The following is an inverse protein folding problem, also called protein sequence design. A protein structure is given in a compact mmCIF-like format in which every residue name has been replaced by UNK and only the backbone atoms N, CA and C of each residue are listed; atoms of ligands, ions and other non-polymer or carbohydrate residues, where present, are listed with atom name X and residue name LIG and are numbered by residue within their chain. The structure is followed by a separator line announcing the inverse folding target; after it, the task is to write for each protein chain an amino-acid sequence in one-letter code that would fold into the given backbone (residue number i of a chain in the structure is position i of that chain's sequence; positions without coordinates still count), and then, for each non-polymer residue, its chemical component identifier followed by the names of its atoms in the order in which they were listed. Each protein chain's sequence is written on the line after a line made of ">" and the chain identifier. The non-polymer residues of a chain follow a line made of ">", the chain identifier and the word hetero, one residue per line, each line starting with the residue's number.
data_IF_989841017433
#
_entry.id   IF_989841017433
#
_cell.length_a   1.000
_cell.length_b   1.000
_cell.length_c   1.000
_cell.angle_alpha   90.00
_cell.angle_beta   90.00
_cell.angle_gamma   90.00
#
_symmetry.space_group_name_H-M   'P 1'
#
loop_
_entity.id
_entity.type
_entity.pdbx_description
1 polymer ?
#
# COMPACT_ATOMS: atom_id res chain seq x y z
N UNK A 1 4.10 -60.35 65.96
CA UNK A 1 5.09 -59.18 66.07
C UNK A 1 4.67 -58.67 65.02
N UNK A 2 4.14 -57.57 64.73
CA UNK A 2 4.49 -56.55 63.58
C UNK A 2 4.11 -56.74 62.30
N UNK A 3 2.74 -56.59 61.68
CA UNK A 3 2.47 -55.03 61.47
C UNK A 3 2.78 -53.93 61.47
N UNK A 4 2.81 -53.17 59.82
CA UNK A 4 2.51 -52.28 59.70
C UNK A 4 2.72 -51.10 58.94
N UNK A 5 2.33 -50.88 57.71
CA UNK A 5 2.06 -49.74 57.17
C UNK A 5 2.79 -49.34 55.71
N UNK A 6 2.40 -49.14 54.38
CA UNK A 6 1.41 -48.56 53.85
C UNK A 6 1.19 -46.74 54.31
N UNK A 7 1.79 -46.50 53.26
CA UNK A 7 1.64 -44.36 53.72
C UNK A 7 0.74 -44.24 52.33
N UNK A 8 -0.39 -43.98 52.83
CA UNK A 8 -1.10 -43.10 51.55
C UNK A 8 -0.52 -41.93 51.81
N UNK A 9 -0.55 -40.88 50.92
CA UNK A 9 -0.09 -39.66 50.66
C UNK A 9 -1.48 -38.95 50.72
N UNK A 10 -2.06 -37.79 51.63
CA UNK A 10 -3.27 -36.79 51.70
C UNK A 10 -2.69 -36.00 50.18
N UNK A 11 -4.23 -35.30 49.46
CA UNK A 11 -4.50 -34.80 49.28
C UNK A 11 -4.15 -33.35 49.51
N UNK A 12 -3.53 -32.15 49.47
CA UNK A 12 -2.91 -30.73 49.64
C UNK A 12 -5.03 -30.50 49.36
N UNK A 13 -5.74 -29.69 50.05
CA UNK A 13 -6.53 -29.08 50.04
C UNK A 13 -6.01 -27.44 50.04
N UNK A 14 -6.00 -27.19 48.86
CA UNK A 14 -5.56 -25.38 48.65
C UNK A 14 -6.73 -24.52 49.21
N UNK A 15 -6.90 -23.94 50.32
CA UNK A 15 -7.57 -23.36 50.87
C UNK A 15 -7.20 -21.91 50.42
N UNK A 16 -8.29 -21.26 49.37
CA UNK A 16 -8.58 -20.05 48.75
C UNK A 16 -9.06 -19.17 49.16
N UNK A 17 -7.79 -18.21 50.32
CA UNK A 17 -8.57 -17.16 51.17
C UNK A 17 -9.59 -16.13 50.16
N UNK A 18 -10.55 -16.17 51.52
CA UNK A 18 -11.61 -15.18 50.34
C UNK A 18 -11.58 -14.01 50.08
N UNK A 19 -11.97 -13.51 49.09
CA UNK A 19 -11.68 -12.10 48.98
C UNK A 19 -12.59 -11.44 49.96
N UNK A 20 -12.37 -10.01 50.55
CA UNK A 20 -13.12 -8.99 50.75
C UNK A 20 -13.96 -8.39 50.01
N UNK A 21 -15.34 -8.61 50.20
CA UNK A 21 -16.36 -8.49 49.82
C UNK A 21 -16.36 -6.67 49.69
N UNK A 22 -15.99 -6.13 48.08
CA UNK A 22 -16.13 -5.02 47.83
C UNK A 22 -17.23 -4.19 47.93
N UNK A 23 -17.72 -3.40 48.41
CA UNK A 23 -18.94 -2.59 48.29
C UNK A 23 -19.44 -2.05 47.04
N UNK A 24 -20.62 -2.42 46.15
CA UNK A 24 -20.91 -1.60 45.00
C UNK A 24 -21.49 -0.43 45.34
N UNK A 25 -20.86 0.46 45.26
CA UNK A 25 -21.57 1.92 45.38
C UNK A 25 -23.03 1.95 44.36
N UNK A 26 -24.20 2.32 44.70
CA UNK A 26 -25.60 2.14 44.10
C UNK A 26 -25.65 3.45 42.85
N UNK A 27 -26.12 2.59 42.03
CA UNK A 27 -26.21 3.29 40.51
C UNK A 27 -27.32 4.32 40.69
N UNK A 28 -27.16 5.45 40.64
CA UNK A 28 -28.28 6.55 40.69
C UNK A 28 -29.25 5.93 39.44
N UNK A 29 -30.43 6.75 39.36
CA UNK A 29 -31.51 6.16 38.53
C UNK A 29 -31.39 7.25 37.02
N UNK A 30 -31.72 6.60 35.84
CA UNK A 30 -31.31 7.17 34.53
C UNK A 30 -32.00 8.36 34.55
N UNK A 31 -31.14 9.75 34.22
CA UNK A 31 -31.93 11.03 34.08
C UNK A 31 -32.50 11.19 32.85
N UNK A 32 -33.44 11.17 33.00
CA UNK A 32 -34.90 11.95 31.84
C UNK A 32 -34.04 12.12 30.72
N UNK A 33 -34.62 12.39 29.41
CA UNK A 33 -34.24 12.44 27.73
C UNK A 33 -34.41 14.02 28.27
N UNK A 34 -33.69 15.32 27.95
CA UNK A 34 -33.41 16.49 27.38
C UNK A 34 -34.78 16.61 26.79
N UNK A 35 -36.45 17.31 26.59
CA UNK A 35 -37.01 17.91 26.14
C UNK A 35 -36.63 18.54 24.90
N UNK A 36 -36.75 18.41 23.34
CA UNK A 36 -36.61 18.66 22.35
C UNK A 36 -37.11 19.85 22.24
N UNK A 37 -36.30 21.21 21.27
CA UNK A 37 -36.69 22.30 21.57
C UNK A 37 -37.48 22.69 19.90
N UNK A 38 -38.69 23.28 20.01
CA UNK A 38 -39.67 23.60 18.67
C UNK A 38 -38.83 23.95 17.69
N UNK A 39 -39.58 23.64 16.51
CA UNK A 39 -38.90 24.55 15.56
C UNK A 39 -39.37 25.80 15.63
N UNK A 40 -38.19 27.08 15.17
CA UNK A 40 -38.07 27.83 14.90
C UNK A 40 -38.18 28.64 13.50
N UNK A 41 -39.30 29.39 13.13
CA UNK A 41 -39.06 29.71 11.49
C UNK A 41 -37.89 30.74 11.02
N UNK A 42 -37.97 30.74 9.81
CA UNK A 42 -37.51 31.67 8.72
C UNK A 42 -36.64 32.23 9.03
N UNK A 43 -35.65 32.79 8.58
CA UNK A 43 -34.86 33.80 8.26
C UNK A 43 -34.44 33.46 6.55
N UNK A 44 -34.85 34.42 5.59
CA UNK A 44 -34.43 35.04 4.87
C UNK A 44 -33.20 35.40 4.34
N UNK A 45 -32.28 35.11 3.72
CA UNK A 45 -31.11 35.28 3.36
C UNK A 45 -30.98 35.71 2.09
N UNK A 46 -30.79 36.68 2.33
CA UNK A 46 -30.26 38.45 0.90
C UNK A 46 -29.04 37.05 0.26
N UNK A 47 -29.07 36.95 -0.74
CA UNK A 47 -27.51 36.79 -1.51
C UNK A 47 -27.60 37.64 -2.51
N UNK A 48 -26.88 38.99 -1.95
CA UNK A 48 -26.34 39.75 -2.77
C UNK A 48 -25.03 39.24 -3.61
N UNK A 49 -25.58 39.69 -5.05
CA UNK A 49 -24.49 38.79 -6.32
C UNK A 49 -23.06 39.46 -6.34
N UNK A 50 -22.15 38.90 -6.37
CA UNK A 50 -21.18 39.57 -6.90
C UNK A 50 -20.97 40.00 -8.44
N UNK A 51 -20.55 40.84 -8.89
CA UNK A 51 -20.84 41.55 -10.20
C UNK A 51 -20.04 40.34 -10.78
N UNK A 52 -19.70 39.98 -12.06
CA UNK A 52 -19.12 39.08 -12.78
C UNK A 52 -18.06 39.93 -13.27
N UNK A 53 -16.53 39.35 -13.50
CA UNK A 53 -15.85 40.08 -13.89
C UNK A 53 -16.03 39.42 -15.57
N UNK A 54 -15.25 40.80 -16.44
CA UNK A 54 -15.65 41.12 -17.82
C UNK A 54 -14.70 39.97 -18.90
N UNK A 55 -15.29 39.28 -19.55
CA UNK A 55 -13.96 38.16 -20.36
C UNK A 55 -12.57 39.00 -20.73
N UNK A 56 -11.22 38.61 -20.77
CA UNK A 56 -10.68 38.71 -21.94
C UNK A 56 -10.68 38.73 -23.21
N UNK A 57 -10.06 39.94 -23.90
CA UNK A 57 -10.07 40.08 -25.36
C UNK A 57 -9.42 38.63 -25.99
N UNK A 58 -9.68 38.63 -27.31
CA UNK A 58 -9.20 37.35 -28.22
C UNK A 58 -7.87 37.79 -28.13
N UNK A 59 -6.93 36.96 -28.04
CA UNK A 59 -5.38 36.73 -27.90
C UNK A 59 -5.43 36.66 -29.52
N UNK A 60 -4.76 37.11 -30.65
CA UNK A 60 -4.17 36.95 -32.11
C UNK A 60 -3.46 35.85 -32.23
N UNK A 61 -3.80 35.59 -33.16
CA UNK A 61 -3.06 34.47 -34.04
C UNK A 61 -1.64 34.81 -34.13
N UNK A 62 -1.03 34.02 -34.16
CA UNK A 62 0.41 34.10 -34.10
C UNK A 62 0.90 32.65 -35.05
N UNK A 63 0.95 33.41 -36.12
CA UNK A 63 1.69 33.10 -37.56
C UNK A 63 2.78 31.56 -37.33
N UNK A 64 2.60 30.60 -37.91
CA UNK A 64 3.44 30.42 -38.98
C UNK A 64 4.84 30.05 -38.42
N UNK A 65 5.43 28.66 -38.24
CA UNK A 65 6.73 28.18 -38.01
C UNK A 65 7.04 27.40 -38.75
N UNK A 66 6.81 27.31 -40.14
CA UNK A 66 7.58 26.00 -40.85
C UNK A 66 9.14 25.66 -40.83
N UNK A 67 8.73 24.16 -40.11
CA UNK A 67 10.36 23.60 -39.97
C UNK A 67 10.83 23.36 -41.63
N UNK A 68 11.91 23.68 -41.65
CA UNK A 68 12.64 23.88 -42.88
C UNK A 68 13.65 22.36 -42.57
N UNK A 69 13.62 21.14 -43.50
CA UNK A 69 14.32 20.27 -43.55
C UNK A 69 15.55 19.90 -44.29
N UNK A 70 16.57 20.79 -44.38
CA UNK A 70 17.42 20.84 -45.00
C UNK A 70 18.64 19.41 -45.09
N UNK A 71 18.97 18.53 -46.19
CA UNK A 71 19.86 17.79 -46.13
C UNK A 71 21.23 18.15 -46.03
N UNK A 72 22.20 17.59 -45.92
CA UNK A 72 23.34 16.86 -46.61
C UNK A 72 23.60 15.31 -47.00
N UNK A 73 23.87 15.16 -47.86
CA UNK A 73 24.76 14.38 -49.19
C UNK A 73 25.27 12.83 -47.82
N UNK A 74 25.18 11.65 -47.99
CA UNK A 74 26.00 10.72 -48.88
C UNK A 74 27.71 10.35 -48.07
N UNK A 75 27.60 9.36 -47.56
CA UNK A 75 28.86 8.66 -47.20
C UNK A 75 28.10 7.38 -47.26
N UNK A 76 29.10 6.64 -48.66
CA UNK A 76 28.56 5.02 -49.03
C UNK A 76 30.23 4.67 -47.85
N UNK A 77 29.93 3.24 -47.39
CA UNK A 77 30.86 2.74 -47.17
C UNK A 77 30.30 0.93 -47.37
N UNK A 78 31.07 0.41 -48.04
CA UNK A 78 31.55 -1.16 -48.17
C UNK A 78 30.37 -1.82 -47.76
N UNK A 79 30.06 -2.53 -48.06
CA UNK A 79 29.61 -4.43 -48.36
C UNK A 79 31.10 -5.37 -47.41
N UNK A 80 30.45 -6.16 -46.62
CA UNK A 80 31.10 -7.14 -46.54
C UNK A 80 30.18 -7.97 -46.34
N UNK A 81 30.65 -9.21 -46.94
CA UNK A 81 29.80 -10.58 -47.23
C UNK A 81 29.95 -11.61 -45.62
N UNK A 82 28.99 -12.08 -45.60
CA UNK A 82 28.55 -13.15 -44.85
C UNK A 82 29.11 -14.08 -44.56
N UNK A 83 30.03 -14.73 -43.47
CA UNK A 83 30.35 -16.19 -43.52
C UNK A 83 29.03 -17.45 -42.49
N UNK A 84 28.59 -18.04 -44.15
CA UNK A 84 28.49 -19.30 -43.59
C UNK A 84 27.42 -19.67 -42.50
N UNK A 85 26.17 -20.39 -42.62
CA UNK A 85 25.76 -21.37 -41.80
C UNK A 85 26.19 -22.72 -41.25
N UNK A 86 26.49 -22.72 -40.00
CA UNK A 86 26.81 -23.86 -39.66
C UNK A 86 25.56 -24.66 -38.74
N UNK A 87 25.21 -25.50 -39.66
CA UNK A 87 24.30 -26.90 -39.93
C UNK A 87 24.88 -27.93 -38.44
N UNK A 88 23.92 -27.24 -37.20
CA UNK A 88 24.11 -28.42 -36.09
C UNK A 88 23.46 -29.74 -36.31
N UNK A 89 24.56 -30.75 -36.07
CA UNK A 89 24.22 -32.02 -36.58
C UNK A 89 22.82 -32.44 -35.23
N UNK A 90 21.98 -32.68 -35.69
CA UNK A 90 21.15 -33.79 -35.18
C UNK A 90 21.13 -35.55 -35.41
N UNK A 91 22.77 -35.81 -34.65
CA UNK A 91 22.16 -37.32 -34.50
C UNK A 91 23.79 -37.95 -33.64
N UNK A 92 23.32 -38.31 -32.61
CA UNK A 92 24.01 -39.10 -31.48
C UNK A 92 23.21 -39.26 -30.88
N UNK A 93 22.24 -40.42 -30.36
CA UNK A 93 21.97 -41.12 -29.17
C UNK A 93 22.77 -41.90 -28.84
N UNK A 94 22.81 -41.88 -27.75
CA UNK A 94 23.84 -42.81 -27.00
C UNK A 94 22.96 -43.42 -26.15
N UNK A 95 22.79 -44.81 -25.98
CA UNK A 95 22.07 -45.77 -25.59
C UNK A 95 21.70 -45.40 -24.08
N UNK A 96 20.76 -45.74 -23.89
CA UNK A 96 20.26 -45.67 -22.40
C UNK A 96 20.79 -46.68 -21.07
N UNK A 97 21.58 -45.45 -20.80
CA UNK A 97 22.62 -46.34 -19.24
C UNK A 97 21.92 -46.26 -18.21
N UNK A 98 21.66 -47.60 -17.70
CA UNK A 98 20.35 -47.10 -16.91
C UNK A 98 21.00 -46.53 -15.18
N UNK A 99 20.41 -45.47 -15.03
CA UNK A 99 21.11 -44.70 -13.87
C UNK A 99 20.69 -45.03 -12.59
N UNK A 100 21.56 -45.59 -11.94
CA UNK A 100 21.45 -46.06 -10.53
C UNK A 100 20.46 -45.04 -9.70
N UNK A 101 19.48 -45.41 -8.92
CA UNK A 101 18.35 -43.93 -8.32
C UNK A 101 19.68 -43.02 -7.15
N UNK A 102 19.61 -42.31 -7.67
CA UNK A 102 20.40 -41.30 -7.42
C UNK A 102 19.49 -41.29 -5.71
N UNK A 103 19.67 -41.36 -4.62
CA UNK A 103 19.47 -41.20 -3.43
C UNK A 103 19.21 -39.75 -3.27
N UNK A 104 17.64 -39.65 -2.66
CA UNK A 104 17.28 -38.20 -3.00
C UNK A 104 17.95 -37.11 -2.09
N UNK A 105 18.25 -36.42 -2.10
CA UNK A 105 18.94 -35.11 -1.37
C UNK A 105 18.38 -35.46 0.13
N UNK A 106 19.27 -34.56 0.72
CA UNK A 106 18.70 -34.55 1.93
C UNK A 106 17.53 -33.30 1.92
N UNK A 107 16.49 -33.82 2.91
CA UNK A 107 15.72 -32.30 2.75
C UNK A 107 16.49 -31.18 3.40
N UNK A 108 16.65 -30.25 2.82
CA UNK A 108 17.18 -28.97 2.72
C UNK A 108 15.64 -28.47 4.17
N UNK A 109 16.05 -28.69 5.41
CA UNK A 109 15.31 -27.76 6.17
C UNK A 109 15.63 -26.44 6.38
N UNK A 110 15.13 -25.53 5.28
CA UNK A 110 14.88 -24.26 5.20
C UNK A 110 14.43 -24.02 6.63
N UNK A 111 14.75 -23.64 7.98
CA UNK A 111 14.11 -23.16 8.61
C UNK A 111 13.53 -21.64 8.04
N UNK A 112 12.24 -22.18 7.82
CA UNK A 112 11.20 -21.16 7.45
C UNK A 112 11.28 -20.03 9.13
N UNK A 113 11.75 -18.67 8.62
CA UNK A 113 11.57 -18.01 9.31
C UNK A 113 10.10 -17.39 9.60
N UNK A 114 9.83 -17.39 11.04
CA UNK A 114 8.58 -17.18 11.65
C UNK A 114 7.94 -16.21 10.86
N UNK A 115 6.71 -16.32 10.18
CA UNK A 115 6.09 -15.37 9.56
C UNK A 115 5.22 -14.49 10.54
N UNK A 116 5.89 -13.42 10.70
CA UNK A 116 4.99 -12.32 11.73
C UNK A 116 3.60 -12.16 10.93
N UNK A 117 2.53 -12.39 12.16
CA UNK A 117 1.06 -12.13 11.33
C UNK A 117 0.14 -10.83 12.21
N UNK A 118 -0.20 -10.49 12.13
CA UNK A 118 -1.55 -9.01 12.62
C UNK A 118 -2.49 -9.95 13.44
N UNK A 119 -2.26 -9.71 14.78
CA UNK A 119 -3.48 -9.88 15.70
C UNK A 119 -4.55 -9.28 15.64
N UNK A 120 -5.71 -9.55 15.30
CA UNK A 120 -6.83 -8.67 15.58
C UNK A 120 -6.75 -7.95 16.24
N UNK A 121 -7.09 -6.38 16.88
CA UNK A 121 -6.83 -4.99 17.36
C UNK A 121 -5.40 -4.80 17.97
N UNK A 122 -4.31 -5.55 17.39
CA UNK A 122 -3.13 -5.71 18.15
C UNK A 122 -2.37 -4.16 17.13
N UNK A 123 -1.21 -3.85 18.02
CA UNK A 123 -0.51 -3.13 17.09
C UNK A 123 1.00 -3.74 16.33
N UNK A 124 1.45 -3.56 15.67
CA UNK A 124 2.20 -3.80 15.02
C UNK A 124 3.38 -2.45 14.41
N UNK A 125 4.83 -2.82 14.40
CA UNK A 125 5.41 -1.63 14.45
C UNK A 125 6.07 -1.80 13.22
N UNK A 126 6.33 -1.88 11.61
CA UNK A 126 7.58 -2.37 10.67
C UNK A 126 8.53 -1.46 10.61
N UNK A 127 9.53 -1.83 10.61
CA UNK A 127 10.75 -0.98 10.33
C UNK A 127 11.79 -1.88 9.22
N UNK A 128 12.89 -1.05 8.95
CA UNK A 128 14.11 -1.60 8.21
C UNK A 128 14.31 -3.20 8.28
N UNK A 129 14.46 -3.71 9.74
CA UNK A 129 14.63 -4.78 10.55
C UNK A 129 14.06 -5.35 10.46
N UNK A 130 12.36 -5.55 10.13
CA UNK A 130 11.21 -6.20 10.25
C UNK A 130 10.09 -5.55 9.76
N UNK A 131 10.52 -5.75 7.96
CA UNK A 131 9.69 -5.20 7.21
C UNK A 131 8.42 -5.79 6.67
N UNK A 132 8.20 -7.03 7.11
CA UNK A 132 7.47 -7.29 6.96
C UNK A 132 6.21 -8.29 7.49
N UNK A 133 4.77 -7.81 7.30
CA UNK A 133 3.72 -8.46 7.87
C UNK A 133 3.00 -9.53 7.06
N UNK A 134 2.22 -10.34 7.16
CA UNK A 134 1.03 -11.07 6.80
C UNK A 134 -0.11 -10.96 7.53
N UNK A 135 -1.10 -10.53 6.74
CA UNK A 135 -2.11 -10.78 6.92
C UNK A 135 -2.39 -11.80 6.40
N UNK A 136 -4.07 -12.40 7.57
CA UNK A 136 -4.64 -13.39 7.73
C UNK A 136 -5.70 -13.70 6.84
N UNK A 137 -6.00 -14.58 6.16
CA UNK A 137 -7.33 -14.70 5.00
C UNK A 137 -8.25 -13.83 5.42
N UNK A 138 -8.86 -14.03 6.50
CA UNK A 138 -9.49 -13.19 7.46
C UNK A 138 -9.39 -11.59 7.05
N UNK A 139 -8.00 -11.20 7.53
CA UNK A 139 -8.09 -9.75 7.54
C UNK A 139 -8.09 -8.93 6.10
N UNK A 140 -7.70 -10.38 4.99
CA UNK A 140 -7.11 -10.01 3.70
C UNK A 140 -8.85 -9.93 2.77
N UNK A 141 -10.03 -10.94 3.53
CA UNK A 141 -10.94 -10.49 2.81
C UNK A 141 -12.44 -9.66 3.08
N UNK A 142 -12.15 -9.17 4.50
CA UNK A 142 -13.32 -8.66 5.28
C UNK A 142 -12.74 -6.74 5.46
N UNK A 143 -14.47 -6.03 4.57
CA UNK A 143 -13.91 -4.70 4.90
C UNK A 143 -13.18 -4.05 4.64
N UNK A 144 -12.38 -3.13 5.07
CA UNK A 144 -11.38 -2.13 4.47
C UNK A 144 -10.34 -2.24 4.47
N UNK A 145 -8.70 -2.48 4.19
CA UNK A 145 -7.97 -1.54 4.47
C UNK A 145 -7.57 -0.60 4.17
N UNK A 146 -7.30 0.49 5.22
CA UNK A 146 -7.02 1.95 5.25
C UNK A 146 -5.71 2.29 5.70
N UNK A 147 -5.03 3.07 4.78
CA UNK A 147 -4.00 3.51 4.81
C UNK A 147 -3.92 5.06 4.83
N UNK A 148 -2.75 5.39 6.05
CA UNK A 148 -3.19 6.95 6.73
C UNK A 148 -1.82 7.45 7.30
N UNK A 149 -1.68 8.95 6.32
CA UNK A 149 0.22 9.67 7.09
C UNK A 149 -0.31 10.74 7.46
N UNK A 150 0.06 10.29 9.32
CA UNK A 150 -0.40 11.18 10.38
C UNK A 150 0.82 11.75 10.66
N UNK A 151 1.36 12.88 9.68
CA UNK A 151 2.57 13.73 9.49
C UNK A 151 1.72 15.12 10.17
N UNK A 152 2.88 15.76 10.85
CA UNK A 152 2.97 16.98 11.42
C UNK A 152 3.14 18.22 9.96
N UNK A 153 2.25 19.35 10.67
CA UNK A 153 1.95 20.43 9.15
C UNK A 153 3.76 20.51 9.45
N UNK A 154 4.78 20.60 10.02
CA UNK A 154 5.83 20.40 9.63
C UNK A 154 7.13 19.84 8.27
N UNK A 155 5.98 19.02 7.99
CA UNK A 155 6.68 18.05 6.74
C UNK A 155 6.66 18.72 5.68
N UNK A 156 5.50 19.60 5.54
CA UNK A 156 5.43 20.67 4.09
C UNK A 156 3.65 20.12 3.56
N UNK A 157 3.99 20.13 2.23
CA UNK A 157 3.03 19.54 1.05
C UNK A 157 3.14 18.32 0.88
N UNK A 158 3.04 17.22 1.89
CA UNK A 158 3.18 16.02 1.83
C UNK A 158 1.96 15.36 0.91
N UNK A 159 1.73 14.42 0.17
CA UNK A 159 0.54 13.85 -0.35
C UNK A 159 0.71 12.44 -0.18
N UNK A 160 -0.23 11.36 -0.26
CA UNK A 160 -0.15 9.95 -0.31
C UNK A 160 -0.60 9.47 -1.69
N UNK A 161 0.04 8.60 -2.29
CA UNK A 161 -0.32 7.78 -3.77
C UNK A 161 -0.18 6.53 -3.82
N UNK A 162 -0.77 5.81 -4.73
CA UNK A 162 -0.61 4.77 -4.74
C UNK A 162 -0.27 3.91 -6.41
N UNK A 163 0.84 3.21 -6.58
CA UNK A 163 0.86 2.46 -8.00
C UNK A 163 0.42 1.08 -7.62
N UNK A 164 -0.54 0.62 -8.33
CA UNK A 164 -1.21 -0.52 -8.32
C UNK A 164 -1.25 -1.67 -9.62
N UNK A 165 -1.62 -2.91 -9.63
CA UNK A 165 -1.18 -3.67 -10.69
C UNK A 165 -2.36 -4.99 -10.33
N UNK A 166 -3.69 -4.89 -10.96
CA UNK A 166 -4.67 -5.34 -10.88
C UNK A 166 -4.89 -6.89 -11.30
N UNK A 167 -4.61 -8.24 -11.29
CA UNK A 167 -4.79 -9.44 -11.89
C UNK A 167 -5.63 -9.70 -13.41
N UNK A 168 -6.14 -8.51 -14.27
CA UNK A 168 -6.16 -8.22 -15.17
C UNK A 168 -5.00 -7.20 -16.07
N UNK A 169 -4.21 -7.54 -15.32
CA UNK A 169 -2.73 -6.84 -15.50
C UNK A 169 -3.33 -5.06 -15.89
N UNK A 170 -4.34 -4.64 -15.79
CA UNK A 170 -4.67 -3.11 -15.57
C UNK A 170 -3.95 -2.81 -13.92
N UNK A 171 -2.58 -1.77 -14.83
CA UNK A 171 -1.99 -0.87 -14.11
C UNK A 171 -1.98 0.59 -14.14
N UNK A 172 -2.29 1.18 -12.95
CA UNK A 172 -1.99 2.72 -12.85
C UNK A 172 -1.75 3.09 -11.62
N UNK A 173 -2.13 4.66 -11.55
CA UNK A 173 -1.88 5.02 -10.31
C UNK A 173 -3.15 6.27 -9.65
N UNK A 174 -3.24 5.89 -8.37
CA UNK A 174 -3.87 6.68 -7.52
C UNK A 174 -3.32 7.87 -6.75
N UNK A 175 -3.80 9.03 -7.28
CA UNK A 175 -2.87 10.25 -6.75
C UNK A 175 -4.63 11.41 -6.48
N UNK A 176 -4.94 11.75 -5.39
CA UNK A 176 -5.70 12.52 -5.28
C UNK A 176 -5.65 14.02 -5.70
N UNK A 177 -4.54 14.39 -5.61
CA UNK A 177 -4.09 15.64 -6.50
C UNK A 177 -4.04 15.94 -7.95
N UNK A 178 -3.80 14.97 -8.50
CA UNK A 178 -3.76 14.36 -9.87
C UNK A 178 -5.07 14.10 -10.56
N UNK A 179 -6.15 14.41 -9.47
CA UNK A 179 -7.64 14.15 -9.74
C UNK A 179 -7.92 12.74 -10.13
N UNK A 180 -7.33 11.50 -9.62
CA UNK A 180 -7.39 10.24 -9.95
C UNK A 180 -7.98 9.56 -8.70
N UNK A 181 -8.96 9.92 -8.15
CA UNK A 181 -9.50 9.24 -6.85
C UNK A 181 -9.77 8.46 -6.47
N UNK A 182 -9.96 7.34 -7.43
CA UNK A 182 -10.91 5.88 -7.96
C UNK A 182 -9.74 4.73 -8.67
N UNK A 183 -9.68 4.08 -8.16
CA UNK A 183 -9.04 2.92 -9.19
C UNK A 183 -9.93 1.41 -8.75
N UNK A 184 -9.77 0.90 -10.04
CA UNK A 184 -10.01 1.75 -11.55
C UNK A 184 -10.47 2.83 -11.61
N UNK A 185 -9.43 3.48 -12.52
CA UNK A 185 -10.70 4.94 -13.01
C UNK A 185 -12.10 4.46 -13.12
N UNK A 186 -12.79 5.43 -13.28
CA UNK A 186 -14.27 5.53 -13.64
C UNK A 186 -15.39 4.08 -13.64
N UNK A 187 -14.63 3.08 -12.57
CA UNK A 187 -15.06 2.15 -12.14
C UNK A 187 -16.38 2.64 -11.38
N UNK A 188 -17.50 1.72 -11.72
CA UNK A 188 -18.61 1.82 -10.37
C UNK A 188 -18.01 1.08 -9.01
N UNK A 189 -17.05 0.26 -9.12
CA UNK A 189 -16.86 -0.70 -7.61
C UNK A 189 -15.54 -0.28 -7.88
N UNK A 190 -14.73 0.98 -7.57
CA UNK A 190 -13.16 1.42 -6.98
C UNK A 190 -13.10 0.37 -6.14
N UNK A 191 -11.99 -0.14 -6.42
CA UNK A 191 -11.17 -1.38 -5.64
C UNK A 191 -9.86 -0.46 -4.94
N UNK A 192 -9.81 0.56 -4.94
CA UNK A 192 -9.21 1.89 -4.46
C UNK A 192 -9.64 3.02 -4.53
N UNK A 193 -9.78 4.10 -3.13
CA UNK A 193 -10.23 4.98 -3.11
C UNK A 193 -9.60 6.28 -2.01
N UNK A 194 -9.44 7.06 -3.01
CA UNK A 194 -7.96 8.03 -2.14
C UNK A 194 -9.37 9.07 -1.56
N UNK A 195 -9.07 9.78 -0.33
CA UNK A 195 -9.67 10.53 0.34
C UNK A 195 -8.69 11.71 1.81
N UNK A 196 -8.77 12.73 1.95
CA UNK A 196 -8.45 13.40 2.36
C UNK A 196 -9.50 14.33 3.54
N UNK A 197 -9.37 14.05 4.90
CA UNK A 197 -9.82 14.48 5.64
C UNK A 197 -9.03 15.39 6.74
N UNK A 198 -8.47 14.90 7.69
CA UNK A 198 -7.84 15.59 8.68
C UNK A 198 -6.42 14.96 7.73
N UNK A 199 -6.14 13.63 7.22
CA UNK A 199 -4.93 13.08 6.98
C UNK A 199 -4.99 12.85 5.65
N UNK A 200 -4.01 12.77 4.85
CA UNK A 200 -4.21 11.50 3.16
C UNK A 200 -4.48 10.52 3.90
N UNK A 201 -5.29 9.47 2.80
CA UNK A 201 -5.82 8.58 3.07
C UNK A 201 -6.14 7.23 1.72
N UNK A 202 -5.65 6.52 1.52
CA UNK A 202 -5.75 5.15 0.73
C UNK A 202 -6.87 4.29 1.22
N UNK A 203 -8.19 4.03 0.63
CA UNK A 203 -8.87 2.86 1.21
C UNK A 203 -9.16 1.58 0.05
N UNK A 204 -8.56 0.72 0.64
CA UNK A 204 -8.90 -0.68 -0.17
C UNK A 204 -10.06 -1.54 -0.09
N UNK A 205 -10.86 -1.76 -0.71
CA UNK A 205 -11.86 -2.55 -0.39
C UNK A 205 -11.81 -3.96 -0.56
N UNK A 206 -11.68 -4.79 0.65
CA UNK A 206 -10.85 -6.06 0.94
C UNK A 206 -12.13 -6.88 -0.04
N UNK A 207 -13.24 -7.01 0.09
CA UNK A 207 -14.04 -7.76 -1.15
C UNK A 207 -13.60 -7.99 -2.18
N UNK A 208 -12.60 -6.87 -3.27
CA UNK A 208 -12.39 -6.93 -4.40
C UNK A 208 -10.94 -7.55 -4.30
N UNK A 209 -10.30 -7.90 -2.94
CA UNK A 209 -8.95 -8.52 -2.72
C UNK A 209 -8.91 -9.24 -3.70
N UNK A 210 -9.30 -10.11 -4.26
CA UNK A 210 -8.63 -10.73 -4.89
C UNK A 210 -7.95 -10.45 -6.38
N UNK A 211 -8.84 -9.24 -6.67
CA UNK A 211 -8.36 -8.56 -7.93
C UNK A 211 -7.12 -7.42 -8.40
N UNK A 212 -6.79 -7.52 -6.92
CA UNK A 212 -5.13 -6.78 -6.54
C UNK A 212 -4.15 -7.61 -6.48
N UNK A 213 -3.73 -7.70 -7.15
CA UNK A 213 -2.22 -8.47 -7.45
C UNK A 213 -0.93 -7.83 -6.57
N UNK A 214 -0.63 -6.36 -6.79
CA UNK A 214 -0.17 -5.43 -5.99
C UNK A 214 -0.14 -4.28 -6.26
N UNK A 215 0.36 -3.84 -4.36
CA UNK A 215 0.16 -2.18 -4.58
C UNK A 215 1.55 -1.69 -3.93
N UNK A 216 1.77 -0.51 -4.56
CA UNK A 216 2.78 0.06 -3.33
C UNK A 216 2.05 1.62 -3.28
N UNK A 217 2.67 2.06 -1.58
CA UNK A 217 2.21 3.05 -1.00
C UNK A 217 3.34 4.05 -1.12
N UNK A 218 3.02 5.15 -2.04
CA UNK A 218 4.37 5.86 -2.01
C UNK A 218 3.89 7.42 -1.14
N UNK A 219 4.49 8.20 -0.46
CA UNK A 219 4.83 9.72 -0.21
C UNK A 219 5.61 10.51 -1.33
N UNK A 220 4.84 11.57 -1.34
CA UNK A 220 5.52 12.79 -2.55
C UNK A 220 5.12 14.04 -1.82
N UNK A 221 6.06 15.20 -2.06
CA UNK A 221 6.32 16.61 -2.33
C UNK A 221 4.95 17.07 -3.50
N UNK A 222 3.57 17.70 -3.49
CA UNK A 222 2.78 18.43 -4.39
C UNK A 222 4.13 19.64 -4.90
N UNK A 223 4.44 20.13 -4.58
CA UNK A 223 4.87 21.15 -4.66
C UNK A 223 6.24 20.98 -5.46
N UNK A 224 7.25 19.55 -5.25
CA UNK A 224 8.46 18.99 -6.00
C UNK A 224 9.42 19.60 -4.63
N UNK A 225 9.51 20.36 -3.41
CA UNK A 225 10.32 20.64 -2.41
C UNK A 225 10.84 19.42 -1.70
N UNK A 226 11.99 19.20 -1.03
CA UNK A 226 13.00 18.19 -0.30
C UNK A 226 12.06 18.22 0.48
N UNK A 227 11.27 17.19 1.11
CA UNK A 227 10.80 17.17 2.58
C UNK A 227 11.20 16.37 3.60
N UNK A 228 11.72 16.54 4.24
CA UNK A 228 11.85 16.17 5.92
C UNK A 228 10.87 15.20 6.28
N UNK A 229 10.97 14.39 6.03
CA UNK A 229 9.88 13.11 6.05
C UNK A 229 9.56 12.94 8.28
N UNK A 230 8.61 12.86 7.98
CA UNK A 230 8.19 12.87 9.10
C UNK A 230 6.71 11.99 10.23
N UNK A 231 6.70 11.86 10.95
CA UNK A 231 5.44 10.84 11.72
C UNK A 231 5.12 9.75 11.18
N UNK A 232 3.59 9.01 10.96
CA UNK A 232 3.59 7.28 10.88
C UNK A 232 3.02 7.44 9.97
N UNK A 233 2.81 6.27 8.49
CA UNK A 233 2.32 5.47 7.80
C UNK A 233 1.53 4.94 8.79
N UNK A 234 -0.29 5.08 9.20
CA UNK A 234 -0.73 3.81 9.82
C UNK A 234 -1.32 3.18 8.94
N UNK A 235 -1.47 1.86 8.75
CA UNK A 235 -2.01 0.97 8.13
C UNK A 235 -3.88 0.39 9.47
N UNK A 236 -4.45 0.56 9.09
CA UNK A 236 -5.71 -0.32 9.93
C UNK A 236 -5.91 -0.92 8.94
N UNK A 237 -6.70 -2.23 9.89
CA UNK A 237 -7.74 -3.08 9.49
C UNK A 237 -8.89 -3.48 9.97
N UNK A 238 -9.96 -3.66 9.24
CA UNK A 238 -11.28 -4.04 9.76
C UNK A 238 -11.27 -4.53 11.03
N UNK A 239 -10.65 -5.27 11.46
CA UNK A 239 -10.66 -5.88 12.66
C UNK A 239 -9.95 -4.67 13.75
N UNK A 240 -10.04 -3.73 13.21
CA UNK A 240 -8.79 -2.54 14.33
C UNK A 240 -7.35 -2.54 14.62
N UNK A 241 -6.85 -3.66 13.95
CA UNK A 241 -5.30 -4.10 14.28
C UNK A 241 -4.53 -2.73 13.48
N UNK A 242 -3.38 -1.98 13.79
CA UNK A 242 -2.54 -1.12 13.62
C UNK A 242 -1.24 -1.40 13.35
N UNK A 243 -0.68 -1.52 11.84
CA UNK A 243 0.43 -1.77 11.22
C UNK A 243 0.92 -0.04 11.18
N UNK A 244 2.34 0.16 11.88
CA UNK A 244 2.72 1.47 11.66
C UNK A 244 4.07 1.68 11.02
N UNK A 245 4.45 2.77 10.50
CA UNK A 245 5.60 2.51 9.29
C UNK A 245 6.48 4.05 9.87
N UNK A 246 7.08 4.18 11.24
CA UNK A 246 7.45 5.26 11.20
C UNK A 246 8.51 5.99 10.17
N UNK A 247 8.63 7.57 9.83
CA UNK A 247 8.83 8.23 8.63
C UNK A 247 10.02 8.76 8.70
N UNK A 248 10.11 9.13 10.04
CA UNK A 248 11.79 10.03 10.56
C UNK A 248 12.92 9.19 10.13
N UNK A 249 12.57 7.59 10.22
CA UNK A 249 13.74 7.10 9.22
C UNK A 249 14.27 7.38 7.85
N UNK A 250 13.04 7.82 7.20
CA UNK A 250 13.39 7.97 5.92
C UNK A 250 14.82 9.29 5.58
N UNK A 251 15.40 8.91 4.50
CA UNK A 251 16.36 10.57 3.82
C UNK A 251 15.57 11.17 3.32
N UNK A 252 15.78 12.61 3.60
CA UNK A 252 15.02 13.42 2.79
C UNK A 252 14.74 13.42 1.27
N UNK A 253 13.85 13.63 1.07
CA UNK A 253 13.37 14.07 -0.97
C UNK A 253 12.18 14.37 -1.05
N UNK A 254 12.00 14.18 -2.34
CA UNK A 254 10.71 14.51 -3.16
C UNK A 254 9.78 13.48 -3.05
N UNK A 255 10.03 12.25 -3.37
CA UNK A 255 9.24 10.77 -3.42
C UNK A 255 9.91 10.04 -2.73
N UNK A 256 9.01 8.89 -1.93
CA UNK A 256 9.24 8.25 -1.40
C UNK A 256 8.21 6.49 -1.27
N UNK A 257 8.90 5.60 -1.04
CA UNK A 257 8.09 4.70 -1.21
C UNK A 257 7.61 4.19 0.07
N UNK A 258 6.82 3.99 0.82
CA UNK A 258 6.21 3.76 2.38
C UNK A 258 6.36 2.19 2.26
N UNK A 259 5.42 1.85 1.41
CA UNK A 259 4.76 0.29 1.75
C UNK A 259 4.67 -0.55 0.17
N UNK A 260 5.32 -1.93 0.63
CA UNK A 260 4.26 -2.88 -0.57
C UNK A 260 3.45 -3.35 0.01
N UNK A 261 2.40 -3.82 -0.97
CA UNK A 261 1.03 -5.00 -0.84
C UNK A 261 1.25 -6.52 -1.93
N UNK A 262 1.37 -7.18 -1.55
CA UNK A 262 1.25 -8.49 -2.51
C UNK A 262 0.16 -9.57 -2.44
N UNK A 263 -0.52 -9.82 -2.90
CA UNK A 263 -1.42 -10.91 -2.45
C UNK A 263 -0.76 -11.87 -2.93
N UNK A 264 -1.07 -12.95 -1.75
CA UNK A 264 0.07 -14.62 -1.79
C UNK A 264 -0.94 -15.67 -1.75
N UNK A 265 -2.01 -15.96 -2.53
CA UNK A 265 -2.52 -17.34 -1.87
C UNK A 265 -3.92 -16.30 -0.81
N UNK A 266 -4.63 -15.06 -1.65
CA UNK A 266 -5.50 -14.76 -1.09
C UNK A 266 -5.08 -14.12 0.52
N UNK A 267 -3.86 -13.77 0.80
CA UNK A 267 -3.34 -13.48 1.98
C UNK A 267 -2.74 -11.98 1.70
N UNK A 268 -2.76 -11.07 2.06
CA UNK A 268 -2.27 -9.47 1.71
C UNK A 268 -0.26 -9.90 2.50
N UNK A 269 0.51 -9.97 2.19
CA UNK A 269 1.67 -9.51 2.38
C UNK A 269 2.25 -7.95 2.66
N UNK A 270 2.45 -7.22 3.74
CA UNK A 270 3.12 -6.40 3.36
C UNK A 270 4.26 -5.76 3.67
N UNK A 271 4.68 -5.17 3.36
CA UNK A 271 6.43 -4.74 3.48
C UNK A 271 6.57 -3.11 3.72
N UNK A 272 6.73 -2.83 4.65
CA UNK A 272 7.85 -1.78 4.87
C UNK A 272 9.47 -1.23 4.05
N UNK A 273 9.17 -0.88 2.95
CA UNK A 273 9.96 -0.27 1.83
C UNK A 273 11.14 0.95 2.45
N UNK A 274 10.40 2.34 3.34
CA UNK A 274 11.11 3.21 3.91
C UNK A 274 12.20 3.69 2.65
N UNK A 275 11.91 3.75 1.25
CA UNK A 275 13.08 3.95 0.59
C UNK A 275 12.39 5.49 -0.01
N UNK A 276 13.81 6.56 -0.23
CA UNK A 276 13.51 8.07 -0.82
C UNK A 276 14.28 7.27 -2.11
N UNK A 277 12.62 7.83 -3.41
CA UNK A 277 13.48 7.63 -4.43
C UNK A 277 14.10 8.84 -4.89
N UNK A 278 14.92 8.96 -5.69
CA UNK A 278 15.96 10.44 -6.86
C UNK A 278 14.87 10.16 -7.64
N UNK A 279 13.73 11.22 -7.79
CA UNK A 279 13.35 11.47 -9.17
C UNK A 279 11.74 11.87 -9.14
N UNK A 280 11.36 11.63 -9.73
CA UNK A 280 9.68 11.70 -10.35
C UNK A 280 9.07 9.98 -9.62
N UNK A 281 7.31 10.49 -9.55
CA UNK A 281 6.57 9.46 -9.65
C UNK A 281 6.55 8.34 -10.31
N UNK A 282 6.74 8.99 -11.37
CA UNK A 282 7.30 7.66 -12.69
C UNK A 282 8.48 7.02 -12.28
N UNK A 283 9.52 7.78 -11.89
CA UNK A 283 10.52 6.42 -11.77
C UNK A 283 10.77 5.96 -10.49
N UNK A 284 9.82 6.24 -9.51
CA UNK A 284 9.40 5.55 -8.35
C UNK A 284 8.66 4.37 -8.40
N UNK A 285 7.54 4.47 -9.54
CA UNK A 285 6.63 3.25 -10.21
C UNK A 285 7.66 2.68 -10.46
N UNK A 286 8.56 2.89 -11.48
CA UNK A 286 9.57 2.06 -12.16
C UNK A 286 10.25 1.20 -11.34
N UNK A 287 10.78 1.76 -10.89
CA UNK A 287 11.89 1.03 -9.78
C UNK A 287 11.39 -0.09 -9.17
N UNK A 288 9.92 -0.07 -8.81
CA UNK A 288 9.08 -1.09 -8.18
C UNK A 288 8.25 -1.88 -9.25
N UNK A 289 9.22 -1.66 -10.16
CA UNK A 289 8.41 -2.27 -11.37
C UNK A 289 7.07 -2.20 -11.90
N UNK A 290 6.54 -1.46 -11.74
CA UNK A 290 5.22 -0.88 -12.40
C UNK A 290 5.62 -0.21 -14.08
N UNK A 291 6.14 -1.11 -14.92
CA UNK A 291 6.36 0.03 -15.91
C UNK A 291 5.22 -0.01 -17.49
N UNK A 292 4.51 -0.63 -16.94
CA UNK A 292 3.19 -0.99 -17.59
C UNK A 292 1.82 0.21 -17.71
N UNK A 293 2.45 1.24 -16.57
CA UNK A 293 1.79 2.47 -16.29
C UNK A 293 2.60 3.38 -17.80
N UNK A 294 1.88 4.01 -18.48
CA UNK A 294 1.54 5.13 -19.17
C UNK A 294 1.99 6.42 -18.70
N UNK A 295 2.49 7.22 -19.10
CA UNK A 295 2.75 8.70 -18.23
C UNK A 295 2.98 9.88 -19.55
N UNK A 296 2.22 10.92 -19.51
CA UNK A 296 1.83 11.84 -20.02
C UNK A 296 3.27 12.92 -19.33
N UNK A 297 3.53 13.03 -18.17
CA UNK A 297 4.58 13.56 -17.42
C UNK A 297 4.83 12.73 -16.34
N UNK A 298 6.09 13.10 -15.74
CA UNK A 298 6.69 12.80 -14.18
C UNK A 298 5.55 12.70 -13.06
N UNK A 299 4.71 12.46 -12.87
CA UNK A 299 3.57 12.56 -11.90
C UNK A 299 2.46 12.19 -13.01
N UNK A 300 1.90 12.20 -13.81
CA UNK A 300 0.33 12.45 -14.82
C UNK A 300 0.48 10.64 -15.29
N UNK A 301 0.10 9.62 -14.90
CA UNK A 301 -0.52 8.47 -16.13
C UNK A 301 -1.25 8.60 -17.03
N UNK A 302 -1.22 8.20 -18.05
CA UNK A 302 -2.75 7.97 -19.42
C UNK A 302 -2.97 6.93 -19.20
N UNK A 303 -4.04 7.10 -19.24
CA UNK A 303 -5.42 5.86 -19.69
C UNK A 303 -5.79 5.88 -21.29
#
# INVERSE_FOLDING_TARGET
>A
MAEFFSGHRPGRESTRPAAPAQSIPATPPPAAPPRRPAAAASSSLDLDAPAAPAPPPPARAATSSSLDLDAPAAQAASVAPPPASSSLDLDSSPAPARAAPLAPPPASRVRSLPVLRVTPGGRTILSRRAPTVTLTRTQTGIGTLTFEAACSPEVGDLRLGAAYQLRSDESSTLQMTGGNRLAPPRSRRPVLVGAHDRYERISVDLRQSPDIERLAVYAFSEGRAQLRWGGTLIVTTFAGAKIEIPLEELPPGEVAVLMSLYNVRSEFVLRAEMETIAGSIREAARAYGYDQISWLDDRTPVE
#
